data_IF_266225335308
#
_entry.id   IF_266225335308
#
_cell.length_a   1.000
_cell.length_b   1.000
_cell.length_c   1.000
_cell.angle_alpha   90.00
_cell.angle_beta   90.00
_cell.angle_gamma   90.00
#
_symmetry.space_group_name_H-M   'P 1'
#
loop_
_entity.id
_entity.type
_entity.pdbx_description
1 polymer ?
#
# COMPACT_ATOMS: atom_id res chain seq x y z
N UNK A 1 -11.74 -18.38 -24.06
CA UNK A 1 -10.39 -18.43 -22.66
C UNK A 1 -10.85 -18.89 -21.63
N UNK A 2 -10.34 -19.54 -21.02
CA UNK A 2 -10.76 -19.64 -19.32
C UNK A 2 -9.96 -19.19 -18.56
N UNK A 3 -10.40 -18.17 -17.07
CA UNK A 3 -9.63 -17.92 -16.43
C UNK A 3 -8.27 -18.05 -15.87
N UNK A 4 -8.35 -19.74 -16.00
CA UNK A 4 -7.46 -20.33 -15.55
C UNK A 4 -6.19 -20.25 -16.67
N UNK A 5 -6.73 -20.64 -18.10
CA UNK A 5 -5.99 -20.41 -19.14
C UNK A 5 -5.18 -19.17 -18.89
N UNK A 6 -5.66 -18.12 -19.16
CA UNK A 6 -5.29 -16.50 -18.89
C UNK A 6 -4.17 -16.17 -17.66
N UNK A 7 -4.57 -17.32 -16.72
CA UNK A 7 -3.27 -17.13 -15.36
C UNK A 7 -2.14 -17.55 -15.62
N UNK A 8 -2.20 -18.57 -16.37
CA UNK A 8 -1.11 -19.66 -17.39
C UNK A 8 -0.28 -19.24 -17.88
N UNK A 9 -1.01 -18.34 -19.14
CA UNK A 9 -0.20 -17.58 -19.57
C UNK A 9 0.45 -15.93 -19.07
N UNK A 10 0.06 -15.58 -18.63
CA UNK A 10 0.71 -14.60 -17.41
C UNK A 10 2.20 -15.16 -17.12
N UNK A 11 1.52 -16.02 -16.37
CA UNK A 11 2.83 -16.66 -15.70
C UNK A 11 3.70 -17.13 -16.39
N UNK A 12 3.48 -17.62 -17.79
CA UNK A 12 4.70 -17.48 -18.82
C UNK A 12 4.97 -16.80 -19.67
N UNK A 13 4.47 -15.75 -19.62
CA UNK A 13 5.16 -14.43 -19.56
C UNK A 13 6.12 -13.69 -18.41
N UNK A 14 5.97 -13.54 -17.86
CA UNK A 14 6.64 -13.82 -16.28
C UNK A 14 8.10 -14.31 -16.25
N UNK A 15 7.66 -15.45 -16.07
CA UNK A 15 8.71 -16.30 -16.48
C UNK A 15 9.45 -16.09 -17.62
N UNK A 16 9.33 -15.48 -18.69
CA UNK A 16 10.35 -15.24 -19.85
C UNK A 16 10.94 -14.07 -19.15
N UNK A 17 10.07 -12.97 -19.34
CA UNK A 17 10.44 -12.10 -18.72
C UNK A 17 11.82 -11.69 -17.61
N UNK A 18 11.48 -12.70 -16.50
CA UNK A 18 12.19 -12.47 -15.68
C UNK A 18 13.47 -13.01 -16.26
N UNK A 19 13.87 -14.29 -16.80
CA UNK A 19 14.56 -15.14 -17.24
C UNK A 19 15.33 -14.47 -18.31
N UNK A 20 14.77 -13.58 -19.44
CA UNK A 20 15.60 -12.27 -20.26
C UNK A 20 15.92 -11.62 -19.30
N UNK A 21 15.80 -10.51 -18.36
CA UNK A 21 16.29 -9.55 -17.57
C UNK A 21 17.66 -10.46 -16.58
N UNK A 22 17.36 -11.53 -16.02
CA UNK A 22 18.99 -11.91 -15.58
C UNK A 22 19.82 -12.22 -16.15
N UNK A 23 19.46 -12.57 -17.62
CA UNK A 23 20.22 -13.45 -18.61
C UNK A 23 21.00 -11.90 -18.93
N UNK A 24 20.16 -11.22 -19.10
CA UNK A 24 21.42 -9.51 -20.02
C UNK A 24 22.05 -8.91 -18.60
N UNK A 25 21.22 -9.08 -17.55
CA UNK A 25 22.05 -7.87 -16.55
C UNK A 25 23.01 -8.56 -15.31
N UNK A 26 22.48 -10.40 -15.15
CA UNK A 26 23.18 -10.79 -14.39
C UNK A 26 22.75 -10.90 -12.86
N UNK A 27 21.27 -10.22 -12.86
CA UNK A 27 21.15 -9.81 -11.65
C UNK A 27 19.82 -10.76 -11.29
N UNK A 28 19.88 -11.61 -10.32
CA UNK A 28 18.50 -12.82 -10.02
C UNK A 28 17.93 -12.10 -8.76
N UNK A 29 16.30 -11.86 -8.92
CA UNK A 29 15.46 -12.03 -7.80
C UNK A 29 15.12 -10.60 -7.60
N UNK A 30 15.37 -9.65 -8.62
CA UNK A 30 14.66 -8.20 -8.52
C UNK A 30 13.59 -7.90 -9.08
N UNK A 31 12.81 -8.30 -8.85
CA UNK A 31 11.77 -8.32 -9.74
C UNK A 31 10.14 -7.58 -8.59
N UNK A 32 9.82 -6.59 -9.28
CA UNK A 32 8.37 -6.09 -9.19
C UNK A 32 7.33 -6.91 -9.64
N UNK A 33 6.45 -7.26 -9.00
CA UNK A 33 5.19 -8.08 -9.73
C UNK A 33 4.01 -7.01 -8.98
N UNK A 34 3.18 -6.77 -10.28
CA UNK A 34 2.62 -5.50 -9.94
C UNK A 34 0.72 -5.94 -10.75
N UNK A 35 -0.40 -5.09 -10.18
CA UNK A 35 -1.71 -5.72 -10.37
C UNK A 35 -2.16 -4.33 -10.14
N UNK A 36 -3.87 -4.41 -10.95
CA UNK A 36 -4.50 -3.35 -10.83
C UNK A 36 -5.86 -3.81 -10.36
N UNK A 37 -6.90 -2.44 -9.55
CA UNK A 37 -7.96 -3.17 -8.92
C UNK A 37 -8.45 -2.01 -9.26
N UNK A 38 -9.30 -2.05 -10.55
CA UNK A 38 -10.04 -0.83 -11.07
C UNK A 38 -11.62 -0.29 -10.21
N UNK A 39 -12.12 -1.46 -9.59
CA UNK A 39 -13.73 -1.30 -9.61
C UNK A 39 -13.23 -1.52 -7.87
N UNK A 40 -12.99 -0.62 -7.05
CA UNK A 40 -13.04 -0.49 -5.97
C UNK A 40 -13.73 0.98 -5.36
N UNK A 41 -14.00 0.92 -3.82
CA UNK A 41 -15.02 1.94 -3.76
C UNK A 41 -14.13 3.73 -2.94
N UNK A 42 -13.14 3.59 -3.66
CA UNK A 42 -11.89 4.64 -3.18
C UNK A 42 -11.38 4.88 -4.82
N UNK A 43 -11.42 4.21 -5.72
CA UNK A 43 -11.16 4.27 -7.08
C UNK A 43 -10.11 3.38 -7.43
N UNK A 44 -9.55 3.65 -8.59
CA UNK A 44 -8.22 2.52 -9.09
C UNK A 44 -7.34 2.29 -7.90
N UNK A 45 -6.74 0.86 -7.69
CA UNK A 45 -5.45 0.78 -6.85
C UNK A 45 -4.47 0.17 -7.41
N UNK A 46 -3.54 0.55 -7.62
CA UNK A 46 -2.17 -0.03 -7.92
C UNK A 46 -1.08 -0.82 -7.05
N UNK A 47 -1.39 -2.22 -7.16
CA UNK A 47 -0.82 -3.10 -6.00
C UNK A 47 0.50 -3.57 -6.50
N UNK A 48 2.25 -3.44 -5.70
CA UNK A 48 2.78 -4.15 -6.86
C UNK A 48 3.93 -4.84 -5.37
N UNK A 49 4.31 -5.84 -5.48
CA UNK A 49 5.21 -6.74 -4.24
C UNK A 49 6.23 -7.51 -4.66
N UNK A 50 7.40 -7.53 -4.29
CA UNK A 50 8.81 -8.01 -4.68
C UNK A 50 8.40 -9.19 -3.59
N UNK A 51 9.59 -10.04 -3.72
CA UNK A 51 10.00 -11.30 -2.55
C UNK A 51 9.38 -11.48 -1.39
N UNK A 52 10.29 -10.41 -0.65
CA UNK A 52 9.75 -10.12 0.81
C UNK A 52 8.37 -9.89 0.84
N UNK A 53 7.62 -9.34 0.12
CA UNK A 53 6.35 -9.29 0.31
C UNK A 53 5.63 -7.38 -0.23
N UNK A 54 4.54 -7.53 0.07
CA UNK A 54 3.99 -6.14 -0.56
C UNK A 54 4.46 -4.55 -0.14
N UNK A 55 4.83 -3.76 -1.48
CA UNK A 55 5.57 -3.07 -1.74
C UNK A 55 4.53 -1.53 -2.03
N UNK A 56 3.72 -1.76 -2.53
CA UNK A 56 2.80 -0.86 -3.05
C UNK A 56 0.98 -0.95 -3.02
N UNK A 57 0.67 -0.68 -2.27
CA UNK A 57 -0.84 -0.09 -2.55
C UNK A 57 -1.09 1.47 -2.16
N UNK A 58 -1.43 1.89 -3.80
CA UNK A 58 -1.22 3.29 -4.36
C UNK A 58 -2.85 3.55 -5.00
N UNK A 59 -2.91 4.63 -4.41
CA UNK A 59 -4.22 5.37 -5.54
C UNK A 59 -3.97 5.61 -6.96
N UNK A 60 -4.29 5.24 -8.53
CA UNK A 60 -3.46 5.74 -9.22
C UNK A 60 -5.06 6.19 -10.27
N UNK A 61 -4.67 6.69 -11.37
CA UNK A 61 -5.43 7.17 -12.52
C UNK A 61 -5.66 6.03 -13.33
N UNK A 62 -4.49 5.15 -13.37
CA UNK A 62 -4.69 3.97 -14.50
C UNK A 62 -3.56 3.11 -14.68
N UNK A 63 -3.23 2.20 -15.09
CA UNK A 63 -2.40 1.31 -15.13
C UNK A 63 -0.96 1.91 -15.65
N UNK A 64 -1.00 2.76 -16.34
CA UNK A 64 0.39 3.38 -17.13
C UNK A 64 1.02 4.65 -16.02
N UNK A 65 -0.31 5.13 -15.46
CA UNK A 65 0.91 6.12 -14.19
C UNK A 65 1.19 5.32 -13.03
N UNK A 66 0.57 4.08 -12.99
CA UNK A 66 1.06 3.05 -11.55
C UNK A 66 2.36 2.78 -12.34
N UNK A 67 2.76 2.16 -13.80
CA UNK A 67 4.23 1.50 -13.80
C UNK A 67 4.98 2.72 -14.40
N UNK A 68 4.79 3.45 -14.47
CA UNK A 68 5.67 5.24 -14.45
C UNK A 68 6.26 5.09 -13.28
N UNK A 69 4.93 5.24 -12.01
CA UNK A 69 5.65 5.47 -10.99
C UNK A 69 6.63 3.97 -10.28
N UNK A 70 6.36 3.00 -10.64
CA UNK A 70 6.77 2.08 -10.15
C UNK A 70 8.46 1.32 -10.65
N UNK A 71 8.84 2.32 -12.29
CA UNK A 71 9.73 2.06 -13.14
C UNK A 71 10.95 3.39 -12.14
N UNK A 72 9.99 4.56 -11.93
CA UNK A 72 10.94 5.71 -11.64
C UNK A 72 11.36 5.58 -10.00
N UNK A 73 10.38 4.83 -9.28
CA UNK A 73 11.01 4.56 -7.94
C UNK A 73 12.37 3.25 -7.98
N UNK A 74 11.78 2.27 -8.36
CA UNK A 74 13.38 1.39 -8.44
C UNK A 74 13.72 1.14 -9.73
N UNK A 75 13.87 1.94 -10.53
CA UNK A 75 14.78 2.05 -11.88
C UNK A 75 14.82 0.93 -12.65
N UNK A 76 15.63 -0.08 -12.54
CA UNK A 76 16.41 -1.17 -14.20
C UNK A 76 15.60 -2.22 -13.60
N UNK A 77 14.40 -2.26 -12.05
CA UNK A 77 14.20 -3.44 -12.02
C UNK A 77 13.25 -4.14 -12.64
N UNK A 78 12.67 -5.14 -13.51
CA UNK A 78 11.43 -5.54 -14.40
C UNK A 78 10.24 -5.60 -12.97
N UNK A 79 9.52 -4.76 -13.64
CA UNK A 79 7.87 -4.51 -13.51
C UNK A 79 6.84 -5.51 -14.66
N UNK A 80 6.54 -6.60 -13.70
CA UNK A 80 5.44 -7.39 -14.82
C UNK A 80 4.14 -7.55 -13.77
N UNK A 81 2.85 -7.29 -15.09
CA UNK A 81 1.82 -7.83 -14.43
C UNK A 81 1.63 -9.57 -14.05
N UNK A 82 1.20 -9.49 -12.83
CA UNK A 82 1.25 -10.91 -12.30
C UNK A 82 -0.35 -11.28 -11.52
N UNK A 83 -0.54 -12.96 -11.73
CA UNK A 83 -1.91 -13.02 -10.86
C UNK A 83 -1.22 -13.06 -9.66
N UNK A 84 -0.16 -13.33 -8.77
CA UNK A 84 0.58 -13.58 -7.60
C UNK A 84 0.38 -12.70 -6.82
N UNK A 85 -0.79 -11.44 -7.38
CA UNK A 85 -1.34 -10.56 -6.51
C UNK A 85 -2.71 -10.73 -6.21
N UNK A 86 -3.34 -12.04 -6.61
CA UNK A 86 -4.41 -12.03 -6.35
C UNK A 86 -5.11 -12.88 -4.74
N UNK A 87 -3.96 -12.65 -3.89
CA UNK A 87 -4.35 -12.52 -2.10
C UNK A 87 -4.20 -11.45 -1.85
N UNK A 88 -3.57 -10.51 -2.57
CA UNK A 88 -3.44 -9.20 -2.25
C UNK A 88 -5.45 -8.98 -2.35
N UNK A 89 -5.48 -8.78 -3.75
CA UNK A 89 -6.70 -8.49 -3.76
C UNK A 89 -8.00 -9.10 -3.53
N UNK A 90 -7.82 -10.10 -3.22
CA UNK A 90 -8.77 -11.01 -2.30
C UNK A 90 -9.18 -10.15 -0.80
N UNK A 91 -7.65 -10.10 -0.54
CA UNK A 91 -8.15 -8.89 1.17
C UNK A 91 -8.64 -8.13 1.12
N UNK A 92 -8.24 -6.84 0.11
CA UNK A 92 -8.89 -5.87 -0.16
C UNK A 92 -10.52 -5.98 -0.58
N UNK A 93 -10.13 -7.08 -1.72
CA UNK A 93 -12.20 -7.22 -1.63
C UNK A 93 -12.83 -7.44 -0.19
N UNK A 94 -12.29 -8.32 0.60
CA UNK A 94 -12.87 -8.42 1.78
C UNK A 94 -12.56 -6.79 2.75
N UNK A 95 -11.76 -6.36 2.69
CA UNK A 95 -11.88 -5.48 3.38
C UNK A 95 -13.08 -4.55 2.71
N UNK A 96 -13.48 -4.11 1.75
CA UNK A 96 -14.18 -3.25 1.25
C UNK A 96 -15.73 -3.88 1.40
N UNK A 97 -15.77 -4.95 1.40
CA UNK A 97 -16.86 -5.62 1.61
C UNK A 97 -17.25 -5.79 3.32
N UNK A 98 -16.43 -5.04 4.36
CA UNK A 98 -16.84 -4.88 5.46
C UNK A 98 -16.46 -6.11 6.27
N UNK A 99 -16.17 -7.29 5.64
CA UNK A 99 -15.61 -8.67 6.43
C UNK A 99 -14.73 -8.71 7.28
N UNK A 100 -13.85 -8.03 6.12
CA UNK A 100 -12.57 -8.68 7.32
C UNK A 100 -11.55 -7.00 7.33
N UNK A 101 -11.63 -6.20 8.62
CA UNK A 101 -11.06 -4.69 8.41
C UNK A 101 -9.74 -5.02 9.25
N UNK A 102 -9.08 -6.17 8.61
CA UNK A 102 -7.47 -6.05 8.83
C UNK A 102 -6.86 -7.40 7.91
N UNK A 103 -5.22 -6.89 7.95
CA UNK A 103 -5.29 -7.56 6.88
C UNK A 103 -3.84 -8.73 7.58
N UNK A 104 -3.88 -9.85 7.02
CA UNK A 104 -2.81 -10.74 7.23
C UNK A 104 -1.85 -10.86 5.71
N UNK A 105 -1.09 -9.99 5.95
CA UNK A 105 -0.45 -9.75 4.53
C UNK A 105 0.73 -9.41 4.73
N UNK A 106 1.99 -10.02 4.58
CA UNK A 106 3.76 -9.59 4.80
C UNK A 106 4.02 -7.88 3.72
N UNK A 107 3.90 -7.38 4.48
CA UNK A 107 4.63 -6.08 3.70
C UNK A 107 6.12 -5.88 3.90
N UNK A 108 6.88 -5.48 2.72
CA UNK A 108 8.34 -5.11 2.76
C UNK A 108 8.72 -3.57 2.78
N UNK A 109 8.49 -3.19 4.05
CA UNK A 109 9.27 -1.27 4.08
C UNK A 109 10.49 -1.80 4.04
N UNK A 110 11.69 -2.76 3.78
CA UNK A 110 12.55 -2.60 4.28
C UNK A 110 13.66 -1.35 3.29
N UNK A 111 13.45 -1.15 2.37
CA UNK A 111 13.81 0.03 1.04
C UNK A 111 13.69 1.53 1.85
N UNK A 112 12.84 1.57 2.78
CA UNK A 112 11.90 3.14 3.38
C UNK A 112 13.07 3.65 4.22
N UNK A 113 13.78 4.65 4.59
CA UNK A 113 14.30 5.37 5.88
C UNK A 113 13.84 4.37 7.29
N UNK A 114 15.01 4.34 7.77
CA UNK A 114 14.32 3.70 9.32
C UNK A 114 13.21 4.21 10.27
N UNK A 115 13.28 5.55 10.33
CA UNK A 115 12.52 6.75 10.82
C UNK A 115 11.13 6.31 10.63
N UNK A 116 10.74 6.54 9.04
CA UNK A 116 9.41 6.08 8.02
C UNK A 116 8.89 4.91 8.60
N UNK A 117 9.99 3.70 8.83
CA UNK A 117 9.36 2.38 9.13
C UNK A 117 8.80 2.68 10.29
N UNK A 118 9.77 2.80 11.23
CA UNK A 118 9.33 2.79 12.75
C UNK A 118 7.55 3.74 12.69
N UNK A 119 7.67 5.14 11.68
CA UNK A 119 6.34 5.52 11.79
C UNK A 119 4.82 4.96 11.17
N UNK A 120 5.25 4.24 10.18
CA UNK A 120 4.59 2.97 9.12
C UNK A 120 4.33 1.73 10.30
N UNK A 121 5.00 1.43 11.24
CA UNK A 121 5.13 -0.28 11.79
C UNK A 121 4.28 0.57 12.68
N UNK A 122 4.67 1.60 13.63
CA UNK A 122 3.66 2.74 15.00
C UNK A 122 2.02 2.62 14.39
N UNK A 123 2.02 2.69 12.62
CA UNK A 123 0.32 2.99 12.63
C UNK A 123 -0.14 1.69 12.21
N UNK A 124 0.56 0.79 11.87
CA UNK A 124 -0.06 -0.67 11.30
C UNK A 124 -0.81 -1.35 12.34
N UNK A 125 -0.24 -0.95 13.69
CA UNK A 125 -0.95 -1.11 14.77
C UNK A 125 -2.02 -0.42 15.29
N UNK A 126 -2.75 0.77 14.73
CA UNK A 126 -3.72 0.91 15.14
C UNK A 126 -5.25 0.16 14.59
N UNK A 127 -5.68 -0.12 15.41
CA UNK A 127 -7.00 -1.14 15.28
C UNK A 127 -8.07 -0.37 14.41
N UNK A 128 -8.99 -0.83 13.34
CA UNK A 128 -9.67 -0.88 12.73
C UNK A 128 -11.23 0.06 13.98
N UNK A 129 -11.48 1.03 13.56
CA UNK A 129 -12.50 1.76 14.28
C UNK A 129 -11.96 2.76 15.31
N UNK A 130 -10.46 2.87 15.26
CA UNK A 130 -10.11 3.19 16.39
C UNK A 130 -8.98 4.75 15.60
N UNK A 131 -8.30 5.30 16.37
CA UNK A 131 -8.22 6.75 15.57
C UNK A 131 -6.54 6.99 16.79
N UNK A 132 -5.50 7.72 15.96
CA UNK A 132 -4.38 7.94 16.87
C UNK A 132 -3.93 9.38 16.28
N UNK A 133 -3.70 10.52 17.07
CA UNK A 133 -2.33 11.39 16.76
C UNK A 133 -1.13 11.68 16.11
N UNK A 134 -0.98 12.58 15.17
CA UNK A 134 0.39 12.22 14.45
C UNK A 134 1.53 12.53 15.62
N UNK A 135 1.17 13.18 16.90
CA UNK A 135 2.21 13.23 18.31
C UNK A 135 2.07 11.71 18.71
N UNK A 136 0.99 10.98 19.24
CA UNK A 136 0.90 9.34 19.51
C UNK A 136 1.60 8.61 18.48
N UNK A 137 1.42 8.69 17.15
CA UNK A 137 2.67 7.74 16.09
C UNK A 137 3.61 8.24 16.19
N UNK A 138 3.95 9.54 16.19
CA UNK A 138 5.51 10.15 16.71
C UNK A 138 6.20 9.40 17.71
N UNK A 139 5.26 9.46 19.10
CA UNK A 139 5.84 8.77 20.53
C UNK A 139 5.57 7.28 20.45
N UNK A 140 5.08 6.70 19.76
CA UNK A 140 5.22 5.26 19.41
C UNK A 140 6.53 4.75 18.72
N UNK A 141 6.44 5.12 17.73
CA UNK A 141 7.79 5.42 16.68
C UNK A 141 9.03 5.92 17.24
N UNK A 142 9.39 5.85 18.88
CA UNK A 142 10.50 6.79 19.38
C UNK A 142 10.97 7.87 19.46
N UNK A 143 9.86 8.61 18.76
CA UNK A 143 10.31 9.95 18.70
C UNK A 143 9.15 11.09 18.81
N UNK A 144 8.91 11.54 19.97
CA UNK A 144 7.87 12.26 20.43
C UNK A 144 7.28 13.85 20.34
N UNK A 145 8.60 14.11 19.75
CA UNK A 145 9.16 15.83 19.57
C UNK A 145 8.56 15.59 17.26
N UNK A 146 8.28 14.78 16.69
CA UNK A 146 8.53 14.56 15.59
C UNK A 146 7.46 14.41 15.24
N UNK A 147 6.37 15.21 15.23
CA UNK A 147 5.16 15.07 14.35
C UNK A 147 4.74 15.44 13.46
N UNK A 148 5.85 16.18 12.93
CA UNK A 148 5.61 16.85 11.32
C UNK A 148 6.31 15.91 10.62
N UNK A 149 7.59 15.70 10.94
CA UNK A 149 8.29 14.45 10.36
C UNK A 149 7.46 13.16 10.57
N UNK A 150 6.33 12.70 11.84
CA UNK A 150 5.87 11.54 11.22
C UNK A 150 4.61 11.89 10.24
N UNK A 151 3.83 13.03 10.13
CA UNK A 151 3.32 13.57 9.26
C UNK A 151 4.15 13.29 7.54
N UNK A 152 5.23 13.87 7.09
CA UNK A 152 5.33 13.17 6.08
C UNK A 152 5.80 12.30 6.19
N UNK A 153 6.55 11.17 6.93
CA UNK A 153 6.29 9.73 6.79
C UNK A 153 4.98 9.37 6.52
N UNK A 154 4.20 9.69 6.85
CA UNK A 154 2.56 8.86 6.74
C UNK A 154 1.97 9.59 5.46
N UNK A 155 2.60 10.44 4.81
CA UNK A 155 2.02 10.89 3.63
C UNK A 155 2.73 10.09 2.09
N UNK A 156 4.17 9.92 2.93
CA UNK A 156 4.55 9.36 1.56
C UNK A 156 4.68 7.91 2.22
N UNK A 157 3.15 6.77 2.71
CA UNK A 157 3.18 5.72 2.92
C UNK A 157 2.90 4.89 1.43
N UNK A 158 3.80 3.97 1.10
CA UNK A 158 3.78 3.71 -0.37
C UNK A 158 2.83 2.16 -0.46
N UNK A 159 1.87 2.11 1.30
CA UNK A 159 0.92 0.48 1.11
C UNK A 159 -0.45 1.34 1.54
N UNK A 160 -0.83 2.15 1.11
CA UNK A 160 -1.70 2.55 1.86
C UNK A 160 -2.98 1.46 1.86
N UNK A 161 -4.24 2.15 3.09
CA UNK A 161 -5.01 1.02 3.81
C UNK A 161 -4.72 -0.02 4.49
N UNK A 162 -3.60 -0.63 4.02
CA UNK A 162 -3.32 -2.02 4.62
C UNK A 162 -1.73 -1.58 6.13
N UNK A 163 -1.50 -0.18 5.36
CA UNK A 163 -0.59 0.44 6.52
C UNK A 163 -1.51 1.90 6.43
N UNK A 164 -2.88 1.65 8.06
CA UNK A 164 -3.83 2.70 8.11
C UNK A 164 -3.38 4.03 8.05
N UNK A 165 -2.78 4.78 7.30
CA UNK A 165 -2.96 6.33 7.72
C UNK A 165 -3.36 6.97 7.66
N UNK A 166 -4.92 6.32 7.19
CA UNK A 166 -5.93 7.11 7.36
C UNK A 166 -6.59 7.40 8.56
N UNK A 167 -6.58 6.06 9.84
CA UNK A 167 -6.22 6.34 11.17
C UNK A 167 -5.38 7.39 11.91
N UNK A 168 -4.80 8.38 11.56
CA UNK A 168 -4.29 9.07 11.79
C UNK A 168 -4.72 10.76 11.71
N UNK A 169 -5.18 10.92 12.70
CA UNK A 169 -5.96 12.73 12.54
C UNK A 169 -4.77 13.73 13.28
N UNK A 170 -5.29 14.93 13.22
CA UNK A 170 -4.71 16.09 13.83
C UNK A 170 -4.91 16.03 15.50
N UNK A 171 -4.38 16.57 16.17
CA UNK A 171 -4.81 16.51 17.91
C UNK A 171 -6.16 17.19 18.37
N UNK A 172 -6.67 18.34 17.05
CA UNK A 172 -8.24 18.77 17.55
C UNK A 172 -9.03 17.89 16.60
N UNK A 173 -8.80 16.53 16.26
CA UNK A 173 -9.79 15.51 15.71
C UNK A 173 -9.80 15.76 14.52
N UNK A 174 -9.31 16.84 13.89
CA UNK A 174 -9.40 17.21 12.29
C UNK A 174 -8.51 16.44 11.40
N UNK A 175 -9.15 16.11 10.22
CA UNK A 175 -8.21 14.85 9.03
C UNK A 175 -6.71 15.02 8.59
N UNK A 176 -6.97 16.16 8.82
CA UNK A 176 -5.12 16.17 8.55
C UNK A 176 -5.44 15.65 6.87
N UNK A 177 -3.90 15.45 6.40
CA UNK A 177 -3.91 15.74 4.98
C UNK A 177 -4.01 13.79 4.31
N UNK A 178 -4.52 13.54 3.22
CA UNK A 178 -3.81 12.14 2.96
C UNK A 178 -3.87 11.88 1.41
N UNK A 179 -3.33 11.01 1.15
CA UNK A 179 -2.19 10.87 -0.55
C UNK A 179 -4.12 10.29 -1.68
N UNK A 180 -4.81 9.62 -1.22
CA UNK A 180 -5.77 9.53 -2.17
C UNK A 180 -6.78 10.62 -2.14
N UNK A 181 -7.21 12.02 -1.19
CA UNK A 181 -7.75 12.86 -0.62
C UNK A 181 -8.62 12.70 0.36
N UNK A 182 -8.98 13.76 0.82
CA UNK A 182 -9.69 14.10 2.54
C UNK A 182 -11.16 13.02 1.86
N UNK A 183 -11.60 13.10 0.82
CA UNK A 183 -13.22 11.94 0.67
C UNK A 183 -12.92 10.77 0.82
N UNK A 184 -11.88 10.02 0.64
CA UNK A 184 -11.65 8.42 0.63
C UNK A 184 -10.66 8.64 1.96
N UNK A 185 -10.24 9.65 2.72
CA UNK A 185 -9.97 9.19 4.08
C UNK A 185 -11.46 9.66 5.34
N UNK A 186 -12.25 9.93 4.76
CA UNK A 186 -13.70 9.87 5.38
C UNK A 186 -14.41 8.41 4.81
N UNK A 187 -14.24 8.15 3.86
CA UNK A 187 -15.28 7.15 3.65
C UNK A 187 -14.24 6.09 4.28
N UNK A 188 -13.03 5.74 4.23
CA UNK A 188 -12.49 4.62 4.83
C UNK A 188 -12.86 4.75 6.69
N UNK A 189 -12.25 5.64 6.91
CA UNK A 189 -12.91 6.08 8.59
C UNK A 189 -14.58 5.51 8.59
N UNK A 190 -15.21 6.04 7.74
CA UNK A 190 -16.41 5.53 8.02
C UNK A 190 -16.97 4.42 7.88
N UNK A 191 -16.00 3.82 6.52
CA UNK A 191 -16.29 2.37 7.01
C UNK A 191 -15.76 1.47 7.69
N UNK A 192 -14.45 1.57 8.52
CA UNK A 192 -14.31 1.30 9.36
C UNK A 192 -14.89 1.21 10.64
N UNK A 193 -16.18 1.89 10.55
CA UNK A 193 -16.95 2.50 12.18
C UNK A 193 -15.89 3.48 13.05
N UNK A 194 -14.81 4.12 12.48
CA UNK A 194 -14.31 4.94 13.13
C UNK A 194 -15.03 6.49 13.12
N UNK A 195 -14.97 6.64 14.48
CA UNK A 195 -15.77 8.54 14.45
C UNK A 195 -14.99 9.09 14.81
N UNK A 196 -13.97 10.48 13.89
CA UNK A 196 -13.57 11.57 14.66
C UNK A 196 -14.14 12.02 15.41
N UNK A 197 -13.05 12.55 16.44
CA UNK A 197 -13.96 13.38 17.33
C UNK A 197 -14.33 14.72 16.82
N UNK A 198 -15.80 15.01 16.53
CA UNK A 198 -15.68 16.36 16.51
C UNK A 198 -16.03 16.99 17.67
N UNK A 199 -15.31 18.10 18.09
CA UNK A 199 -15.21 18.87 19.26
C UNK A 199 -16.51 19.70 19.03
#
# INVERSE_FOLDING_TARGET
MTIEQAADERRAVERIVLGAFEALTGRRGESLRFAMMDDTPVGVLGLAAGERGLRHVTFSKDEDEFVERLLAEHGDVPVVRSPALDDVRRALDRYFAGRHLTFDLKVDLSALPRFQRRVLDATARIPAGQVATYTEVASRAGSPRASRAAGNALHNNPVAIVVPCHRVLRADGSLGGYGGGLPIKEWLLEHEGARPRTL
#
